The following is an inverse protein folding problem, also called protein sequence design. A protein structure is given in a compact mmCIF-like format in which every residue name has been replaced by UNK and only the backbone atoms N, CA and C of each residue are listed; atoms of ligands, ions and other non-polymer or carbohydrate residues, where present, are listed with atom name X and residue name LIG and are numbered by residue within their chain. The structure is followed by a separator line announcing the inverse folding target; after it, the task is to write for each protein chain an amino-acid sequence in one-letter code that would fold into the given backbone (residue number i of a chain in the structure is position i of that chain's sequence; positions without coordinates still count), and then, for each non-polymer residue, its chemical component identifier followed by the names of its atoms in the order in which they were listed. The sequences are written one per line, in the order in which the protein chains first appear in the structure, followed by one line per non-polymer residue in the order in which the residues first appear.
data_IF_443431254725
#
_entry.id   IF_443431254725
#
_cell.length_a   1.000
_cell.length_b   1.000
_cell.length_c   1.000
_cell.angle_alpha   90.00
_cell.angle_beta   90.00
_cell.angle_gamma   90.00
#
_symmetry.space_group_name_H-M   'P 1'
#
loop_
_entity.id
_entity.type
_entity.pdbx_description
1 polymer ?
#
# COMPACT_ATOMS: atom_id res chain seq x y z
N UNK A 1 -24.18 22.61 -14.99
CA UNK A 1 -25.18 22.16 -15.43
C UNK A 1 -26.22 23.37 -14.61
N UNK A 2 -26.80 24.11 -14.85
CA UNK A 2 -27.88 25.23 -14.39
C UNK A 2 -28.72 25.02 -13.53
N UNK A 3 -29.00 23.58 -13.13
CA UNK A 3 -29.81 22.99 -12.64
C UNK A 3 -28.99 22.77 -11.21
N UNK A 4 -27.98 22.67 -11.26
CA UNK A 4 -26.93 22.40 -9.86
C UNK A 4 -26.48 23.61 -9.09
N UNK A 5 -27.11 24.88 -9.73
CA UNK A 5 -27.23 26.02 -9.16
C UNK A 5 -28.46 26.25 -8.53
N UNK A 6 -29.06 26.04 -9.00
CA UNK A 6 -30.18 26.00 -8.05
C UNK A 6 -31.29 24.64 -7.15
N UNK A 7 -30.85 23.45 -7.12
CA UNK A 7 -31.30 22.05 -6.52
C UNK A 7 -29.81 21.58 -5.75
N UNK A 8 -29.94 21.33 -5.03
CA UNK A 8 -29.29 20.53 -4.20
C UNK A 8 -29.24 19.29 -4.63
N UNK A 9 -29.78 18.51 -4.95
CA UNK A 9 -30.21 17.34 -5.26
C UNK A 9 -29.70 17.07 -6.93
N UNK A 10 -28.88 15.58 -7.18
CA UNK A 10 -27.85 15.93 -8.61
C UNK A 10 -29.11 15.38 -9.26
N UNK A 11 -29.28 16.06 -10.52
CA UNK A 11 -30.65 15.84 -11.93
C UNK A 11 -29.91 13.90 -11.88
N UNK A 12 -31.48 13.19 -11.93
CA UNK A 12 -30.70 11.56 -12.45
C UNK A 12 -30.69 11.62 -13.92
N UNK A 13 -29.68 11.90 -14.69
CA UNK A 13 -29.49 12.14 -16.01
C UNK A 13 -29.24 10.62 -16.75
N UNK A 14 -29.17 9.62 -15.79
CA UNK A 14 -28.92 8.18 -16.14
C UNK A 14 -30.47 7.58 -16.61
N UNK A 15 -31.20 8.29 -15.26
CA UNK A 15 -32.81 8.05 -15.36
C UNK A 15 -33.55 8.29 -16.91
N UNK A 16 -32.93 9.62 -16.88
CA UNK A 16 -33.67 10.78 -17.74
C UNK A 16 -32.96 9.69 -19.55
N UNK A 17 -31.61 9.87 -19.38
CA UNK A 17 -31.19 8.97 -20.65
C UNK A 17 -32.03 7.82 -20.98
N UNK A 18 -31.94 6.42 -20.06
CA UNK A 18 -32.95 5.52 -19.91
C UNK A 18 -34.55 5.70 -20.46
N UNK A 19 -34.89 6.51 -19.83
CA UNK A 19 -36.57 6.83 -20.30
C UNK A 19 -36.69 7.78 -21.68
N UNK A 20 -36.05 8.06 -22.15
CA UNK A 20 -35.58 9.31 -23.07
C UNK A 20 -35.54 8.22 -24.60
N UNK A 21 -34.35 7.36 -24.03
CA UNK A 21 -33.71 6.43 -25.25
C UNK A 21 -35.01 5.25 -25.33
N UNK A 22 -35.65 4.76 -24.10
CA UNK A 22 -36.54 3.84 -24.74
C UNK A 22 -37.88 4.87 -25.16
N UNK A 23 -38.24 5.74 -24.75
CA UNK A 23 -39.40 6.71 -25.37
C UNK A 23 -38.91 7.25 -27.41
N UNK A 24 -37.67 7.26 -27.61
CA UNK A 24 -37.36 7.50 -29.22
C UNK A 24 -37.65 5.85 -29.75
N UNK A 25 -36.65 5.05 -29.09
CA UNK A 25 -36.41 3.74 -29.74
C UNK A 25 -38.29 3.24 -29.84
N UNK A 26 -39.26 3.34 -28.79
CA UNK A 26 -40.98 3.25 -29.09
C UNK A 26 -41.09 3.51 -30.64
N UNK A 27 -41.06 5.50 -30.41
CA UNK A 27 -41.51 6.24 -31.15
C UNK A 27 -41.43 6.09 -32.87
N UNK A 28 -39.63 5.28 -32.85
CA UNK A 28 -39.25 5.53 -34.30
C UNK A 28 -39.15 4.34 -34.14
N UNK A 29 -39.37 3.28 -33.96
CA UNK A 29 -39.51 1.87 -33.94
C UNK A 29 -38.09 1.66 -34.44
N UNK A 30 -36.92 1.76 -33.90
CA UNK A 30 -35.19 1.77 -34.12
C UNK A 30 -34.59 0.29 -34.26
N UNK A 31 -35.34 -0.73 -33.85
CA UNK A 31 -35.03 -2.40 -34.03
C UNK A 31 -35.51 -2.36 -35.66
N UNK A 32 -36.67 -2.14 -35.95
CA UNK A 32 -37.21 -2.82 -37.36
C UNK A 32 -36.77 -1.47 -38.54
N UNK A 33 -36.91 -0.37 -38.45
CA UNK A 33 -36.05 0.87 -39.16
C UNK A 33 -34.73 0.80 -39.28
N UNK A 34 -33.70 0.51 -38.18
CA UNK A 34 -32.59 0.66 -38.29
C UNK A 34 -31.65 0.14 -37.68
N UNK A 35 -32.30 -1.76 -37.80
CA UNK A 35 -31.65 -2.74 -37.00
C UNK A 35 -30.50 -2.66 -35.51
N UNK A 36 -31.28 -1.43 -34.91
CA UNK A 36 -30.62 -1.14 -33.63
C UNK A 36 -30.92 -2.35 -32.60
N UNK A 37 -29.67 -2.79 -31.82
CA UNK A 37 -30.00 -3.84 -30.98
C UNK A 37 -30.87 -3.40 -29.70
N UNK A 38 -32.02 -3.74 -29.12
CA UNK A 38 -32.57 -3.43 -28.22
C UNK A 38 -32.24 -4.33 -26.83
N UNK A 39 -32.20 -4.04 -25.73
CA UNK A 39 -32.01 -5.32 -24.45
C UNK A 39 -33.10 -6.28 -24.61
N UNK A 40 -34.31 -6.68 -25.12
CA UNK A 40 -34.91 -7.44 -25.38
C UNK A 40 -35.52 -8.16 -24.13
N UNK A 41 -36.33 -9.19 -23.73
CA UNK A 41 -37.50 -9.54 -23.10
C UNK A 41 -36.85 -9.43 -21.44
N UNK A 42 -37.07 -8.79 -20.82
CA UNK A 42 -36.72 -8.93 -19.33
C UNK A 42 -37.76 -10.15 -18.33
N UNK A 43 -36.93 -10.85 -17.63
CA UNK A 43 -37.63 -11.61 -16.99
C UNK A 43 -38.31 -11.10 -15.55
N UNK A 44 -39.70 -11.24 -15.45
CA UNK A 44 -40.41 -10.64 -14.44
C UNK A 44 -40.74 -11.69 -13.51
N UNK A 45 -40.33 -11.14 -12.16
CA UNK A 45 -40.45 -11.84 -10.96
C UNK A 45 -39.35 -12.05 -9.62
N UNK A 46 -39.39 -12.10 -8.78
CA UNK A 46 -38.51 -13.15 -8.16
C UNK A 46 -37.49 -14.54 -8.75
N UNK A 47 -36.39 -14.62 -8.67
CA UNK A 47 -35.75 -16.00 -8.76
C UNK A 47 -36.35 -16.79 -7.78
N UNK A 48 -36.18 -18.08 -8.51
CA UNK A 48 -36.32 -19.04 -7.25
C UNK A 48 -34.78 -19.64 -6.47
N UNK A 49 -34.49 -19.64 -5.25
CA UNK A 49 -33.22 -19.90 -4.66
C UNK A 49 -32.84 -21.16 -5.34
N UNK A 50 -31.95 -21.48 -6.16
CA UNK A 50 -31.30 -22.34 -6.32
C UNK A 50 -29.80 -22.69 -5.93
N UNK A 51 -29.25 -23.61 -5.57
CA UNK A 51 -28.42 -23.83 -5.35
C UNK A 51 -27.08 -24.23 -6.18
N UNK A 52 -26.15 -23.49 -5.76
CA UNK A 52 -24.29 -23.28 -6.43
C UNK A 52 -24.00 -24.60 -7.06
N UNK A 53 -23.87 -25.13 -8.31
CA UNK A 53 -23.20 -26.51 -8.27
C UNK A 53 -21.64 -26.49 -7.86
N UNK A 54 -21.56 -27.54 -7.03
CA UNK A 54 -20.09 -28.19 -6.61
C UNK A 54 -19.09 -28.42 -7.36
N UNK A 55 -19.44 -28.83 -8.34
CA UNK A 55 -18.65 -29.68 -9.47
C UNK A 55 -18.11 -28.64 -10.36
N UNK A 56 -18.56 -27.13 -10.36
CA UNK A 56 -17.92 -26.18 -11.34
C UNK A 56 -17.21 -25.94 -10.34
N UNK A 57 -16.93 -25.84 -8.92
CA UNK A 57 -15.88 -25.24 -7.55
C UNK A 57 -14.42 -25.32 -8.19
N UNK A 58 -14.50 -26.81 -8.66
CA UNK A 58 -12.57 -26.76 -8.75
C UNK A 58 -12.28 -26.09 -10.32
N UNK A 59 -13.24 -25.51 -11.26
CA UNK A 59 -13.08 -24.89 -12.69
C UNK A 59 -12.61 -23.46 -12.04
N UNK A 60 -13.38 -22.83 -11.18
CA UNK A 60 -13.72 -21.51 -10.80
C UNK A 60 -13.29 -21.14 -9.18
N UNK A 61 -12.44 -21.76 -8.30
CA UNK A 61 -11.71 -21.75 -7.10
C UNK A 61 -11.06 -20.79 -7.65
N UNK A 62 -9.65 -20.38 -8.42
CA UNK A 62 -9.10 -19.66 -8.97
C UNK A 62 -9.19 -18.54 -8.80
N UNK A 63 -10.32 -18.31 -9.49
CA UNK A 63 -10.92 -16.64 -10.08
C UNK A 63 -11.18 -16.36 -8.85
N UNK A 64 -12.19 -17.01 -8.31
CA UNK A 64 -13.02 -16.76 -7.13
C UNK A 64 -12.20 -16.18 -5.74
N UNK A 65 -11.10 -16.90 -5.93
CA UNK A 65 -10.11 -16.12 -5.06
C UNK A 65 -9.63 -14.71 -5.68
N UNK A 66 -9.49 -14.47 -7.04
CA UNK A 66 -9.00 -13.05 -7.26
C UNK A 66 -9.90 -12.22 -6.98
N UNK A 67 -11.22 -12.30 -7.62
CA UNK A 67 -12.53 -11.62 -7.24
C UNK A 67 -12.74 -11.53 -5.64
N UNK A 68 -12.59 -11.98 -5.10
CA UNK A 68 -12.85 -12.12 -3.84
C UNK A 68 -12.25 -11.01 -3.32
N UNK A 69 -10.41 -10.99 -3.45
CA UNK A 69 -9.26 -10.26 -3.01
C UNK A 69 -10.07 -8.94 -3.23
N UNK A 70 -10.05 -8.67 -4.94
CA UNK A 70 -10.40 -7.52 -5.68
C UNK A 70 -11.50 -6.55 -4.94
N UNK A 71 -12.42 -7.48 -5.03
CA UNK A 71 -13.70 -6.89 -4.35
C UNK A 71 -13.91 -6.34 -3.03
N UNK A 72 -13.05 -7.24 -1.85
CA UNK A 72 -12.98 -6.91 -0.39
C UNK A 72 -12.52 -5.26 -0.44
N UNK A 73 -10.83 -5.58 -1.78
CA UNK A 73 -9.86 -4.34 -1.12
C UNK A 73 -10.82 -2.96 -2.22
N UNK A 74 -11.83 -3.42 -2.94
CA UNK A 74 -12.32 -1.80 -3.43
C UNK A 74 -13.30 -1.22 -2.44
N UNK A 75 -13.83 -2.81 -1.79
CA UNK A 75 -15.19 -2.04 -0.25
C UNK A 75 -14.84 -1.55 0.71
N UNK A 76 -13.36 -2.11 1.07
CA UNK A 76 -12.26 -1.34 2.16
C UNK A 76 -12.16 -0.12 1.51
N UNK A 77 -11.37 -0.09 0.24
CA UNK A 77 -10.81 1.32 -0.01
C UNK A 77 -11.86 2.35 0.45
N UNK A 78 -13.48 2.19 -0.26
CA UNK A 78 -14.27 3.22 -0.30
C UNK A 78 -14.68 3.27 1.22
N UNK A 79 -14.38 2.05 1.95
CA UNK A 79 -14.99 2.40 2.95
C UNK A 79 -14.37 3.05 4.17
N UNK A 80 -12.91 3.27 3.75
CA UNK A 80 -11.87 4.10 4.42
C UNK A 80 -11.50 5.35 3.91
N UNK A 81 -12.30 5.86 2.57
CA UNK A 81 -12.49 7.10 2.10
C UNK A 81 -13.32 7.90 2.81
N UNK A 82 -14.95 7.15 3.35
CA UNK A 82 -15.63 7.82 4.13
C UNK A 82 -15.53 8.09 5.38
N UNK A 83 -14.66 6.82 6.02
CA UNK A 83 -14.49 6.65 7.37
C UNK A 83 -13.46 8.16 7.71
N UNK A 84 -12.37 8.61 6.77
CA UNK A 84 -11.21 9.64 7.18
C UNK A 84 -12.19 10.88 6.40
N UNK A 85 -13.45 10.63 5.83
CA UNK A 85 -14.46 12.11 5.08
C UNK A 85 -14.89 12.62 6.29
N UNK A 86 -15.46 11.45 7.01
CA UNK A 86 -16.72 11.57 8.36
C UNK A 86 -16.35 11.33 9.78
N UNK A 87 -15.25 11.11 9.99
CA UNK A 87 -14.41 10.79 11.23
C UNK A 87 -15.09 9.75 11.70
N UNK A 88 -15.34 8.40 11.07
CA UNK A 88 -15.82 7.35 11.97
C UNK A 88 -14.59 6.65 11.84
N UNK A 89 -15.09 5.12 12.34
CA UNK A 89 -13.86 4.07 12.16
C UNK A 89 -14.39 2.83 11.43
N UNK A 90 -13.66 2.26 10.67
CA UNK A 90 -14.17 1.15 9.81
C UNK A 90 -13.49 -0.16 10.48
N UNK A 91 -14.35 -1.37 10.55
CA UNK A 91 -14.07 -2.26 11.37
C UNK A 91 -14.26 -3.55 10.34
N UNK A 92 -12.28 -3.78 9.93
CA UNK A 92 -12.63 -4.79 8.10
C UNK A 92 -12.95 -5.69 8.73
N UNK A 93 -12.46 -6.56 9.59
CA UNK A 93 -13.45 -7.98 9.90
C UNK A 93 -14.51 -8.18 10.05
N UNK A 94 -15.50 -7.37 10.46
CA UNK A 94 -16.81 -6.76 10.18
C UNK A 94 -17.81 -6.91 8.40
N UNK A 95 -16.88 -5.72 7.86
CA UNK A 95 -16.98 -5.60 6.61
C UNK A 95 -16.46 -6.79 6.07
N UNK A 96 -15.72 -7.51 6.36
CA UNK A 96 -15.34 -8.97 5.29
C UNK A 96 -16.75 -9.90 5.44
N UNK A 97 -16.90 -9.75 6.82
CA UNK A 97 -18.26 -11.15 7.42
C UNK A 97 -19.25 -10.36 6.83
N UNK A 98 -19.65 -9.09 6.07
CA UNK A 98 -21.35 -8.72 5.95
C UNK A 98 -21.06 -8.94 4.18
N UNK A 99 -20.00 -8.65 3.73
CA UNK A 99 -19.74 -9.20 2.12
C UNK A 99 -19.90 -9.95 1.89
N UNK A 100 -19.37 -11.13 2.97
CA UNK A 100 -19.01 -12.41 2.44
C UNK A 100 -20.55 -13.45 2.50
N UNK A 101 -21.21 -12.87 3.69
CA UNK A 101 -22.84 -13.11 3.63
C UNK A 101 -23.74 -12.42 2.67
N UNK A 102 -23.77 -11.42 2.13
CA UNK A 102 -23.90 -10.61 1.16
C UNK A 102 -23.74 -11.72 -0.21
N UNK A 103 -22.55 -11.66 -0.04
CA UNK A 103 -22.59 -12.99 -1.27
C UNK A 103 -23.13 -14.03 -1.29
N UNK A 104 -22.67 -15.17 -0.62
CA UNK A 104 -23.13 -16.21 0.15
C UNK A 104 -24.90 -16.45 -0.04
N UNK A 105 -25.88 -15.30 0.69
CA UNK A 105 -27.22 -15.28 0.05
C UNK A 105 -27.58 -15.06 -1.52
N UNK A 106 -26.32 -13.90 -2.13
CA UNK A 106 -26.79 -13.48 -3.56
C UNK A 106 -26.46 -14.83 -4.54
N UNK A 107 -25.21 -15.52 -4.20
CA UNK A 107 -25.28 -16.77 -4.93
C UNK A 107 -26.44 -17.99 -4.90
N UNK A 108 -27.59 -17.53 -3.82
CA UNK A 108 -28.69 -18.45 -3.43
C UNK A 108 -29.58 -18.34 -5.41
N UNK A 109 -29.50 -16.68 -5.47
CA UNK A 109 -30.86 -16.17 -6.36
C UNK A 109 -29.71 -16.06 -7.46
N UNK A 110 -28.55 -16.97 -8.28
CA UNK A 110 -27.81 -16.36 -9.51
C UNK A 110 -27.38 -15.45 -9.31
N UNK A 111 -27.18 -14.45 -8.68
CA UNK A 111 -26.52 -13.40 -8.35
C UNK A 111 -25.00 -13.51 -8.52
N UNK A 112 -24.32 -12.47 -9.82
CA UNK A 112 -23.01 -12.00 -9.73
C UNK A 112 -22.11 -11.39 -8.29
N UNK A 113 -20.91 -11.70 -8.08
CA UNK A 113 -20.10 -11.35 -7.23
C UNK A 113 -20.69 -10.00 -7.07
N UNK A 114 -20.97 -9.10 -5.53
CA UNK A 114 -21.20 -7.99 -5.41
C UNK A 114 -20.24 -7.66 -4.81
N UNK A 115 -19.79 -6.19 -5.09
CA UNK A 115 -18.80 -4.98 -4.51
C UNK A 115 -19.58 -3.70 -3.94
N UNK A 116 -18.92 -2.66 -3.75
CA UNK A 116 -19.37 -1.33 -3.68
C UNK A 116 -19.75 -0.69 -4.87
N UNK A 117 -20.18 0.50 -4.91
CA UNK A 117 -20.11 1.16 -5.99
C UNK A 117 -19.96 2.71 -5.68
N UNK A 118 -18.59 3.48 -6.02
CA UNK A 118 -18.31 4.72 -5.37
C UNK A 118 -19.41 5.99 -6.02
N UNK A 119 -19.87 5.99 -7.20
CA UNK A 119 -20.87 6.64 -8.03
C UNK A 119 -22.14 6.44 -7.23
N UNK A 120 -23.07 5.54 -6.64
CA UNK A 120 -24.17 5.64 -6.12
C UNK A 120 -23.46 5.85 -4.93
N UNK A 121 -22.63 5.83 -3.92
CA UNK A 121 -22.17 5.92 -2.32
C UNK A 121 -21.84 7.37 -2.65
N UNK A 122 -21.46 7.81 -3.28
CA UNK A 122 -20.99 9.25 -3.11
C UNK A 122 -22.34 10.57 -3.76
N UNK A 123 -23.26 10.24 -4.67
CA UNK A 123 -24.54 10.53 -4.54
C UNK A 123 -25.30 10.42 -3.54
N UNK A 124 -25.23 9.28 -3.00
CA UNK A 124 -26.10 9.52 -2.01
C UNK A 124 -25.51 9.85 -0.58
N UNK A 125 -24.14 9.86 -0.35
CA UNK A 125 -23.40 11.04 0.89
C UNK A 125 -24.05 12.56 0.29
N UNK A 126 -23.53 12.77 -0.97
CA UNK A 126 -24.23 13.97 -1.32
C UNK A 126 -25.29 14.61 -1.17
N UNK A 127 -26.78 13.64 -1.23
CA UNK A 127 -27.75 14.30 -1.26
C UNK A 127 -27.92 14.42 0.62
N UNK A 128 -26.89 13.54 1.03
CA UNK A 128 -26.78 13.59 2.78
C UNK A 128 -27.59 12.71 3.63
N UNK A 129 -27.37 11.15 2.62
CA UNK A 129 -27.89 10.43 2.95
C UNK A 129 -26.82 9.45 3.99
N UNK A 130 -27.27 9.30 5.50
CA UNK A 130 -26.70 9.35 6.27
C UNK A 130 -26.65 7.85 7.16
N UNK A 131 -27.71 7.04 6.62
CA UNK A 131 -28.53 5.74 7.36
C UNK A 131 -28.16 4.83 6.32
N UNK A 132 -28.17 3.23 6.46
CA UNK A 132 -28.25 2.73 5.54
C UNK A 132 -29.45 2.51 5.02
N UNK A 133 -30.77 2.77 5.79
CA UNK A 133 -32.24 2.87 5.29
C UNK A 133 -32.21 3.38 3.35
N UNK A 134 -31.58 4.29 3.58
CA UNK A 134 -31.32 4.59 1.82
C UNK A 134 -31.06 3.46 0.91
N UNK A 135 -30.26 2.76 1.35
CA UNK A 135 -30.27 1.65 0.82
C UNK A 135 -31.31 0.74 0.76
N UNK A 136 -31.65 -0.14 1.58
CA UNK A 136 -33.12 -0.27 2.14
C UNK A 136 -34.26 -0.01 1.11
N UNK A 137 -34.42 1.28 0.98
CA UNK A 137 -35.21 2.96 0.15
C UNK A 137 -35.12 2.03 -1.49
N UNK A 138 -33.45 1.94 -1.68
CA UNK A 138 -33.04 1.66 -2.64
C UNK A 138 -33.36 0.11 -3.32
N UNK A 139 -33.11 -0.66 -2.76
CA UNK A 139 -33.63 -2.12 -2.67
C UNK A 139 -35.10 -2.26 -3.11
N UNK A 140 -35.53 -2.06 -2.37
CA UNK A 140 -37.30 -1.62 -2.70
C UNK A 140 -37.78 -1.39 -3.42
N UNK A 141 -37.10 -0.10 -4.32
CA UNK A 141 -37.45 0.37 -5.49
C UNK A 141 -36.93 -0.57 -6.60
N UNK A 142 -35.85 -1.05 -6.69
CA UNK A 142 -35.41 -2.09 -7.50
C UNK A 142 -36.11 -3.28 -7.95
N UNK A 143 -36.42 -3.75 -6.64
CA UNK A 143 -38.22 -4.79 -6.60
C UNK A 143 -39.11 -4.37 -7.50
N UNK A 144 -39.57 -3.17 -7.17
CA UNK A 144 -40.72 -2.84 -7.73
C UNK A 144 -40.64 -2.60 -9.19
N UNK A 145 -39.66 -2.34 -9.38
CA UNK A 145 -38.55 -1.82 -10.81
C UNK A 145 -39.10 -3.22 -11.92
N UNK A 146 -38.25 -4.44 -10.99
CA UNK A 146 -38.24 -5.89 -11.58
C UNK A 146 -39.24 -6.78 -11.83
N UNK A 147 -40.16 -5.79 -10.65
CA UNK A 147 -41.93 -6.59 -10.85
C UNK A 147 -42.79 -5.92 -11.53
N UNK A 148 -42.25 -4.54 -12.19
CA UNK A 148 -43.97 -4.36 -12.90
C UNK A 148 -42.88 -3.81 -14.03
N UNK A 149 -41.99 -2.65 -14.02
CA UNK A 149 -41.41 -1.58 -14.53
C UNK A 149 -40.64 -2.16 -15.97
N UNK A 150 -39.85 -3.45 -15.37
CA UNK A 150 -39.40 -4.02 -16.52
C UNK A 150 -39.53 -3.94 -17.94
N UNK A 151 -40.83 -4.80 -18.14
CA UNK A 151 -40.99 -5.09 -19.50
C UNK A 151 -41.75 -3.65 -20.20
N UNK A 152 -41.14 -2.36 -19.96
CA UNK A 152 -41.03 -1.16 -20.24
C UNK A 152 -40.08 -0.95 -20.71
N UNK A 153 -38.93 -1.51 -20.57
CA UNK A 153 -36.63 -1.30 -20.66
C UNK A 153 -36.95 -2.52 -21.49
N UNK A 154 -37.56 -3.23 -22.18
CA UNK A 154 -37.09 -4.07 -23.59
C UNK A 154 -37.16 -3.31 -24.32
N UNK A 155 -37.49 -2.32 -24.78
CA UNK A 155 -37.59 -1.48 -26.01
C UNK A 155 -36.01 -0.79 -26.04
N UNK A 156 -35.55 -0.36 -25.08
CA UNK A 156 -34.01 0.12 -24.40
C UNK A 156 -32.91 -0.10 -25.53
N UNK A 157 -32.58 0.78 -25.99
CA UNK A 157 -31.22 0.91 -27.26
C UNK A 157 -29.65 0.44 -26.45
N UNK A 158 -29.48 -1.00 -26.89
CA UNK A 158 -27.89 -0.62 -26.31
C UNK A 158 -26.97 0.06 -26.18
N UNK A 159 -26.88 1.23 -26.97
CA UNK A 159 -26.23 2.20 -27.15
C UNK A 159 -26.34 2.62 -26.61
N UNK A 160 -27.43 3.16 -25.13
CA UNK A 160 -27.53 4.35 -24.08
C UNK A 160 -27.13 3.86 -23.65
N UNK A 161 -27.16 2.17 -22.90
CA UNK A 161 -26.59 1.43 -21.56
C UNK A 161 -25.09 1.98 -21.82
N UNK A 162 -24.32 1.53 -23.28
CA UNK A 162 -22.84 1.91 -23.26
C UNK A 162 -22.41 2.75 -23.11
N UNK A 163 -23.35 3.99 -23.53
CA UNK A 163 -22.98 5.44 -23.12
C UNK A 163 -22.90 5.45 -21.55
N UNK A 164 -24.16 5.13 -21.12
CA UNK A 164 -24.42 5.58 -19.54
C UNK A 164 -22.57 4.92 -18.69
N UNK A 165 -22.15 3.70 -19.49
CA UNK A 165 -21.01 2.72 -18.47
C UNK A 165 -19.89 3.80 -18.86
N UNK A 166 -19.67 3.95 -20.59
CA UNK A 166 -18.70 5.20 -20.61
C UNK A 166 -18.20 6.63 -19.91
N UNK A 167 -19.32 6.91 -19.50
CA UNK A 167 -19.96 8.48 -18.70
C UNK A 167 -19.29 8.04 -17.03
N UNK A 168 -20.01 6.60 -16.63
CA UNK A 168 -19.95 6.14 -15.64
C UNK A 168 -18.07 6.43 -14.90
N UNK A 169 -17.20 5.44 -16.32
CA UNK A 169 -15.89 5.15 -16.20
C UNK A 169 -15.53 6.37 -16.24
N UNK A 170 -15.44 7.40 -17.09
CA UNK A 170 -14.45 8.82 -17.32
C UNK A 170 -13.65 9.12 -15.98
N UNK A 171 -14.36 9.29 -14.70
CA UNK A 171 -13.51 9.05 -13.26
C UNK A 171 -12.41 8.97 -13.04
N UNK A 172 -12.12 7.37 -13.75
CA UNK A 172 -11.57 6.04 -13.34
C UNK A 172 -10.40 6.15 -14.37
N UNK A 173 -11.10 6.28 -15.91
CA UNK A 173 -9.92 6.82 -16.96
C UNK A 173 -8.88 8.56 -16.77
N UNK A 174 -9.54 9.46 -15.96
CA UNK A 174 -8.62 10.29 -16.14
C UNK A 174 -7.43 10.12 -14.54
N UNK A 175 -8.01 9.02 -13.57
CA UNK A 175 -6.84 8.90 -13.16
C UNK A 175 -5.29 8.24 -13.82
N UNK A 176 -5.19 7.92 -15.25
CA UNK A 176 -4.30 7.53 -15.76
C UNK A 176 -3.12 9.08 -16.11
N UNK A 177 -3.70 10.10 -15.38
CA UNK A 177 -2.97 11.66 -14.71
C UNK A 177 -2.17 11.38 -13.95
N UNK A 178 -2.48 10.57 -13.04
CA UNK A 178 -1.64 10.56 -11.89
C UNK A 178 -0.60 9.69 -11.94
N UNK A 179 -0.42 8.98 -12.95
CA UNK A 179 0.90 8.74 -13.10
C UNK A 179 2.44 9.60 -13.31
N UNK A 180 1.88 10.62 -13.57
CA UNK A 180 3.00 11.38 -14.03
C UNK A 180 3.48 12.15 -12.58
N UNK A 181 2.51 12.41 -11.26
CA UNK A 181 2.90 12.01 -10.03
C UNK A 181 3.86 11.63 -8.94
N UNK A 182 3.61 10.22 -10.03
CA UNK A 182 3.66 8.68 -9.41
C UNK A 182 5.33 9.08 -9.72
N UNK A 183 5.62 9.48 -11.06
CA UNK A 183 6.77 9.34 -11.35
C UNK A 183 7.75 10.60 -11.10
N UNK A 184 7.21 11.43 -10.65
CA UNK A 184 7.89 12.65 -9.60
C UNK A 184 8.26 11.98 -8.11
N UNK A 185 7.12 11.89 -7.68
CA UNK A 185 7.54 11.47 -6.43
C UNK A 185 8.59 10.03 -6.32
N UNK A 186 8.32 8.78 -6.52
CA UNK A 186 9.23 7.91 -6.79
C UNK A 186 9.07 6.91 -8.33
N UNK A 187 10.28 6.77 -8.43
CA UNK A 187 10.13 5.92 -9.81
C UNK A 187 9.85 4.33 -9.62
N UNK A 188 9.84 3.86 -8.46
CA UNK A 188 9.61 2.48 -8.18
C UNK A 188 8.03 2.18 -8.32
N UNK A 189 7.60 3.18 -7.74
CA UNK A 189 5.65 3.53 -7.58
C UNK A 189 5.16 4.22 -9.12
N UNK A 190 6.07 4.22 -9.88
CA UNK A 190 5.23 4.39 -11.12
C UNK A 190 5.99 3.49 -12.09
N UNK A 191 6.75 2.82 -11.66
CA UNK A 191 7.25 1.39 -12.95
C UNK A 191 5.86 0.28 -12.13
N UNK A 192 5.56 0.20 -10.74
CA UNK A 192 4.38 -0.92 -10.48
C UNK A 192 3.02 -0.42 -10.89
N UNK A 193 3.05 1.00 -11.62
CA UNK A 193 1.50 1.37 -11.88
C UNK A 193 1.89 0.83 -13.80
N UNK A 194 2.92 1.41 -13.85
CA UNK A 194 3.09 0.91 -15.67
C UNK A 194 2.78 -0.73 -15.61
N UNK A 195 3.42 -1.65 -14.66
CA UNK A 195 3.27 -3.07 -14.74
C UNK A 195 2.52 -3.53 -14.45
N UNK A 196 1.22 -2.94 -13.53
CA UNK A 196 0.14 -3.81 -13.47
C UNK A 196 -0.88 -2.77 -14.23
N UNK A 197 -0.53 -1.90 -15.10
CA UNK A 197 -1.88 -1.39 -15.88
C UNK A 197 -1.35 -2.14 -16.97
N UNK A 198 -0.56 -2.46 -17.57
CA UNK A 198 -0.10 -2.81 -18.59
C UNK A 198 -0.68 -4.96 -18.54
N UNK A 199 0.04 -5.30 -17.56
CA UNK A 199 0.03 -6.94 -17.28
C UNK A 199 -2.14 -6.69 -17.31
N UNK A 200 -2.70 -6.09 -16.83
CA UNK A 200 -4.30 -6.32 -16.76
C UNK A 200 -4.95 -5.92 -18.22
N UNK A 201 -4.23 -4.81 -19.00
CA UNK A 201 -4.73 -4.69 -20.79
C UNK A 201 -3.82 -5.32 -21.49
N UNK A 202 -3.01 -6.36 -21.37
CA UNK A 202 -2.50 -6.87 -22.08
C UNK A 202 -2.68 -8.81 -21.67
N UNK A 203 -2.61 -8.81 -20.61
CA UNK A 203 -2.74 -10.47 -20.29
C UNK A 203 -4.39 -10.93 -19.72
N UNK A 204 -4.23 -10.32 -18.56
CA UNK A 204 -5.51 -10.58 -17.87
C UNK A 204 -5.55 -10.15 -16.09
N UNK A 205 -6.59 -10.10 -15.56
CA UNK A 205 -7.00 -9.39 -14.67
C UNK A 205 -6.42 -10.20 -13.51
N UNK A 206 -6.72 -11.11 -13.64
CA UNK A 206 -5.89 -12.03 -12.68
C UNK A 206 -4.49 -12.31 -12.81
N UNK A 207 -4.43 -12.25 -13.68
CA UNK A 207 -2.25 -12.07 -13.57
C UNK A 207 -1.92 -10.91 -13.29
N UNK A 208 -2.80 -9.96 -14.01
CA UNK A 208 -2.40 -8.30 -13.62
C UNK A 208 -2.50 -8.07 -11.79
N UNK A 209 -3.00 -8.32 -11.56
CA UNK A 209 -3.31 -8.56 -9.89
C UNK A 209 -2.36 -8.93 -9.14
N UNK A 210 -2.28 -10.36 -9.62
CA UNK A 210 -1.09 -11.11 -9.11
C UNK A 210 0.76 -10.54 -9.30
N UNK A 211 0.93 -9.90 -10.60
CA UNK A 211 1.93 -8.85 -11.10
C UNK A 211 2.37 -8.13 -9.95
N UNK A 212 1.04 -7.16 -9.63
CA UNK A 212 0.41 -5.91 -8.84
C UNK A 212 0.89 -6.51 -7.99
N UNK A 213 0.58 -7.62 -6.67
CA UNK A 213 1.01 -7.43 -5.31
C UNK A 213 2.58 -8.22 -5.39
N UNK A 214 2.92 -8.68 -6.15
CA UNK A 214 4.58 -9.24 -6.61
C UNK A 214 5.34 -7.65 -6.66
N UNK A 215 5.01 -7.30 -7.68
CA UNK A 215 6.05 -5.97 -7.70
C UNK A 215 5.90 -4.94 -6.68
N UNK A 216 4.58 -4.90 -5.92
CA UNK A 216 4.50 -3.98 -4.39
C UNK A 216 5.27 -4.57 -3.47
N UNK A 217 5.48 -5.78 -3.18
CA UNK A 217 6.70 -6.66 -2.22
C UNK A 217 8.36 -6.87 -2.62
N UNK A 218 8.08 -6.28 -3.72
CA UNK A 218 9.42 -6.22 -4.13
C UNK A 218 9.80 -4.52 -4.40
N UNK A 219 8.94 -3.63 -4.66
CA UNK A 219 9.05 -2.44 -4.53
C UNK A 219 9.61 -1.69 -2.88
N UNK A 220 8.64 -2.55 -2.08
CA UNK A 220 8.75 -2.42 -0.59
C UNK A 220 10.31 -2.57 -0.08
N UNK A 221 10.33 -3.73 -0.55
CA UNK A 221 12.02 -4.95 -0.33
C UNK A 221 12.77 -3.77 -0.07
N UNK A 222 12.93 -3.21 -1.81
CA UNK A 222 14.08 -2.27 -2.37
C UNK A 222 14.21 -1.09 -1.67
N UNK A 223 13.04 -0.61 -1.34
CA UNK A 223 12.69 1.09 -0.54
C UNK A 223 13.07 1.05 0.63
N UNK A 224 13.28 -0.23 1.36
CA UNK A 224 13.59 -1.24 3.37
C UNK A 224 15.15 -1.24 2.96
N UNK A 225 15.75 -1.71 1.26
CA UNK A 225 17.31 -2.00 1.36
C UNK A 225 18.24 -0.53 1.89
N UNK A 226 17.55 0.80 1.27
CA UNK A 226 18.02 1.93 1.23
C UNK A 226 18.39 2.46 2.82
N UNK A 227 19.58 1.95 3.07
CA UNK A 227 19.59 2.62 4.80
C UNK A 227 20.75 3.78 5.02
N UNK A 228 20.04 5.00 5.44
CA UNK A 228 20.68 5.97 5.67
C UNK A 228 22.00 5.60 6.72
N UNK A 229 23.28 6.26 6.16
CA UNK A 229 24.56 5.86 7.28
C UNK A 229 25.18 7.16 6.79
N UNK A 230 25.57 7.89 8.39
CA UNK A 230 26.62 9.25 8.49
C UNK A 230 27.18 9.16 9.58
N UNK A 231 28.17 9.83 9.75
CA UNK A 231 29.00 10.16 10.54
C UNK A 231 28.21 11.40 11.84
N UNK A 232 27.93 11.04 13.23
CA UNK A 232 27.79 12.31 13.66
C UNK A 232 28.49 13.29 14.72
N UNK A 233 28.60 14.33 14.19
CA UNK A 233 29.57 15.76 14.88
C UNK A 233 28.71 16.31 15.86
N UNK A 234 29.66 16.66 17.33
CA UNK A 234 28.67 17.71 17.88
C UNK A 234 28.65 18.93 18.07
N UNK A 235 27.36 19.58 18.26
CA UNK A 235 27.50 21.02 18.33
C UNK A 235 28.31 21.52 19.70
N UNK A 236 28.70 22.33 19.00
CA UNK A 236 29.40 23.68 20.07
C UNK A 236 28.48 23.92 21.35
N UNK A 237 28.98 23.69 22.23
CA UNK A 237 28.23 24.46 23.39
C UNK A 237 26.93 23.63 23.93
N UNK A 238 26.45 22.45 23.28
CA UNK A 238 25.18 21.59 23.25
C UNK A 238 25.24 19.94 23.44
N UNK A 239 24.64 19.36 23.70
CA UNK A 239 24.94 17.92 23.80
C UNK A 239 24.39 17.13 22.70
N UNK A 240 24.28 17.92 21.68
CA UNK A 240 23.45 17.73 20.27
C UNK A 240 24.46 17.12 19.44
N UNK A 241 24.09 15.68 18.79
CA UNK A 241 24.92 15.04 17.31
C UNK A 241 24.44 14.87 16.48
N UNK A 242 24.17 15.50 15.17
CA UNK A 242 24.10 15.63 13.94
C UNK A 242 24.89 15.51 13.35
N UNK A 243 24.33 14.68 12.22
CA UNK A 243 25.43 14.56 10.87
C UNK A 243 25.86 16.06 10.47
N UNK A 244 27.02 15.38 10.16
CA UNK A 244 28.44 16.98 9.59
C UNK A 244 27.69 17.21 8.56
N UNK A 245 27.76 15.85 7.13
CA UNK A 245 27.55 16.41 6.26
C UNK A 245 26.29 17.13 5.73
N UNK A 246 24.88 17.24 6.68
CA UNK A 246 24.17 18.06 6.36
C UNK A 246 24.57 19.57 7.84
N UNK A 247 24.86 19.15 8.42
CA UNK A 247 25.06 20.28 9.02
C UNK A 247 26.59 21.32 9.45
N UNK A 248 26.62 22.30 9.26
CA UNK A 248 28.55 23.00 8.56
C UNK A 248 28.38 23.10 10.40
N UNK A 249 28.02 23.44 11.00
CA UNK A 249 28.20 23.26 12.05
C UNK A 249 28.61 22.66 13.25
N UNK A 250 28.27 21.52 12.93
CA UNK A 250 28.53 19.85 13.87
C UNK A 250 30.31 19.86 13.52
N UNK A 251 30.58 19.25 14.59
CA UNK A 251 32.60 19.20 14.64
C UNK A 251 32.23 17.77 14.83
N UNK A 252 33.83 17.19 14.37
CA UNK A 252 34.20 15.83 14.90
C UNK A 252 34.96 16.00 16.05
N UNK A 253 34.71 14.99 17.24
CA UNK A 253 35.36 14.96 18.30
C UNK A 253 36.86 14.18 18.13
N UNK A 254 37.47 14.53 18.45
CA UNK A 254 38.98 14.11 18.04
C UNK A 254 38.94 13.12 18.27
N UNK A 255 39.59 11.97 17.59
CA UNK A 255 40.01 10.51 18.01
C UNK A 255 38.82 9.01 18.38
N UNK A 256 37.63 10.21 18.22
CA UNK A 256 36.49 9.25 18.71
C UNK A 256 35.43 9.63 17.16
N UNK A 257 34.94 7.90 16.80
CA UNK A 257 33.96 8.46 15.17
C UNK A 257 32.87 7.87 15.70
N UNK A 258 31.75 8.32 16.04
CA UNK A 258 30.04 8.07 16.17
C UNK A 258 29.64 8.02 14.83
N UNK A 259 29.04 6.22 14.33
CA UNK A 259 28.48 6.23 13.40
C UNK A 259 27.20 5.62 13.64
N UNK A 260 26.15 6.65 12.90
CA UNK A 260 24.84 6.41 13.05
C UNK A 260 24.18 5.67 11.76
N UNK A 261 23.73 4.38 12.00
CA UNK A 261 22.80 3.70 11.03
C UNK A 261 21.14 3.83 11.10
N UNK A 262 20.69 4.40 9.91
CA UNK A 262 19.43 4.08 9.86
C UNK A 262 18.65 2.85 9.18
N UNK A 263 17.98 2.06 9.51
CA UNK A 263 17.42 1.04 9.02
C UNK A 263 17.85 -0.26 10.13
N UNK A 264 17.20 -1.51 9.26
CA UNK A 264 17.22 -2.63 9.89
C UNK A 264 18.59 -3.55 9.66
N UNK A 265 19.20 -3.72 10.66
CA UNK A 265 20.40 -4.80 10.84
C UNK A 265 19.53 -5.97 10.46
N UNK A 266 19.65 -6.71 9.72
CA UNK A 266 19.15 -8.29 9.35
C UNK A 266 20.26 -8.89 8.49
N UNK A 267 20.11 -10.52 7.97
CA UNK A 267 20.92 -11.47 7.55
C UNK A 267 21.24 -10.39 6.08
N UNK A 268 20.56 -9.64 5.76
CA UNK A 268 20.44 -8.76 4.39
C UNK A 268 21.28 -7.62 3.89
N UNK A 269 20.93 -6.72 5.26
CA UNK A 269 21.91 -5.97 5.10
C UNK A 269 22.74 -5.44 5.93
N UNK A 270 23.40 -6.81 6.93
CA UNK A 270 24.89 -6.90 7.62
C UNK A 270 26.09 -6.57 6.83
N UNK A 271 25.72 -7.07 5.34
CA UNK A 271 27.35 -6.67 4.80
C UNK A 271 27.53 -5.48 4.12
N UNK A 272 26.28 -4.79 3.61
CA UNK A 272 26.25 -3.39 3.50
C UNK A 272 26.62 -2.37 4.95
N UNK A 273 25.94 -2.49 5.90
CA UNK A 273 26.69 -1.98 7.31
C UNK A 273 28.00 -2.26 7.61
N UNK A 274 28.64 -3.38 7.49
CA UNK A 274 30.04 -3.68 7.62
C UNK A 274 30.78 -3.15 6.67
N UNK A 275 30.37 -3.25 5.78
CA UNK A 275 31.30 -2.49 4.49
C UNK A 275 31.36 -0.62 4.71
N UNK A 276 29.83 -0.02 5.08
CA UNK A 276 30.14 1.23 5.13
C UNK A 276 30.79 1.65 6.65
N UNK A 277 30.15 0.96 7.62
CA UNK A 277 31.35 0.97 8.15
C UNK A 277 32.73 1.02 8.60
N UNK A 278 33.04 0.63 7.84
CA UNK A 278 34.81 0.24 7.63
C UNK A 278 35.38 0.97 6.55
N UNK A 279 34.80 1.85 5.52
CA UNK A 279 34.66 2.71 4.51
C UNK A 279 35.09 4.03 5.50
N UNK A 280 34.08 4.20 6.21
CA UNK A 280 33.70 5.83 7.31
C UNK A 280 34.80 5.35 8.33
N UNK A 281 35.29 4.66 8.89
CA UNK A 281 36.56 4.25 9.90
C UNK A 281 37.70 4.57 9.15
N UNK A 282 37.84 4.38 8.15
CA UNK A 282 39.00 4.12 7.30
C UNK A 282 39.86 2.98 7.16
N UNK A 283 39.78 1.55 7.84
CA UNK A 283 40.25 0.65 8.72
C UNK A 283 40.77 -0.52 7.23
N UNK A 284 39.78 0.02 6.19
CA UNK A 284 40.69 -1.13 5.13
C UNK A 284 41.75 -0.32 4.18
N UNK A 285 42.22 1.10 4.55
CA UNK A 285 43.76 1.56 4.73
C UNK A 285 44.70 0.89 5.18
N UNK A 286 44.51 0.88 6.21
CA UNK A 286 44.82 0.21 7.54
C UNK A 286 45.69 -1.62 7.41
N UNK A 287 44.78 -1.92 6.61
CA UNK A 287 45.12 -3.65 6.19
C UNK A 287 46.74 -3.98 5.24
N UNK A 288 46.33 -2.55 4.39
CA UNK A 288 47.53 -2.38 3.53
C UNK A 288 48.80 -1.66 3.50
N UNK A 289 48.54 -0.89 4.52
CA UNK A 289 49.68 0.34 4.88
C UNK A 289 50.81 -0.22 5.50
N UNK A 290 50.67 -1.73 5.89
CA UNK A 290 51.86 -2.00 6.86
C UNK A 290 53.29 -2.15 5.70
N UNK A 291 52.65 -2.02 4.48
CA UNK A 291 54.48 -2.40 3.53
C UNK A 291 54.75 -0.49 3.35
N UNK A 292 53.99 0.10 3.51
CA UNK A 292 54.81 1.47 3.44
C UNK A 292 54.53 2.90 3.93
N UNK A 293 56.07 3.43 4.14
CA UNK A 293 56.54 4.91 4.31
C UNK A 293 55.86 5.81 5.69
N UNK A 294 57.67 5.69 6.17
CA UNK A 294 58.38 6.68 6.57
C UNK A 294 57.55 7.81 5.44
N UNK A 295 56.70 8.51 6.30
CA UNK A 295 56.63 10.20 5.63
C UNK A 295 55.03 10.90 6.29
N UNK A 296 55.11 11.12 7.88
CA UNK A 296 54.83 12.87 7.95
C UNK A 296 53.18 12.69 7.43
N UNK A 297 52.27 12.25 7.61
CA UNK A 297 50.73 12.70 7.49
C UNK A 297 49.41 12.52 8.89
N UNK A 298 49.63 13.25 9.58
CA UNK A 298 48.66 13.10 11.18
C UNK A 298 47.75 12.02 10.84
N UNK A 299 47.65 10.92 10.68
CA UNK A 299 46.83 10.06 10.68
C UNK A 299 46.25 10.09 12.25
N UNK A 300 45.29 10.53 12.12
CA UNK A 300 44.24 10.65 13.56
C UNK A 300 44.13 9.11 14.03
N UNK A 301 44.68 8.73 15.16
CA UNK A 301 44.75 7.82 15.68
C UNK A 301 43.19 7.96 16.54
N UNK A 302 42.45 6.73 15.51
CA UNK A 302 41.15 6.47 16.36
C UNK A 302 41.20 5.66 17.05
N UNK A 303 40.74 6.33 18.57
CA UNK A 303 40.94 5.52 19.71
C UNK A 303 39.54 4.91 19.86
N UNK A 304 38.29 5.14 19.52
CA UNK A 304 37.16 4.71 20.02
C UNK A 304 35.97 4.98 18.79
N UNK A 305 35.22 3.73 18.53
CA UNK A 305 34.14 3.94 17.23
C UNK A 305 32.96 3.71 18.32
N UNK A 306 32.12 4.82 18.10
CA UNK A 306 30.49 4.69 18.62
C UNK A 306 29.63 4.77 17.64
N UNK A 307 29.04 3.12 17.91
CA UNK A 307 27.64 2.70 16.92
C UNK A 307 26.53 3.35 17.75
N UNK A 308 25.50 4.00 17.48
CA UNK A 308 24.20 4.71 17.44
C UNK A 308 23.56 3.98 16.83
N UNK A 309 22.50 3.05 17.57
CA UNK A 309 21.34 2.32 17.62
C UNK A 309 20.08 2.83 17.70
N UNK A 310 20.02 4.04 17.57
CA UNK A 310 18.70 5.02 18.10
C UNK A 310 17.89 4.84 16.63
N UNK A 311 18.04 4.94 15.29
CA UNK A 311 17.63 4.68 14.43
C UNK A 311 17.51 3.40 13.96
N UNK A 312 18.19 2.04 14.82
CA UNK A 312 17.28 0.88 14.15
C UNK A 312 16.23 0.65 15.19
N UNK A 313 15.21 0.21 14.07
CA UNK A 313 14.10 -0.40 15.04
C UNK A 313 14.02 -2.11 15.10
N UNK A 314 14.61 -2.33 14.38
CA UNK A 314 14.90 -4.39 14.54
C UNK A 314 16.39 -4.87 14.49
N UNK A 315 16.76 -5.59 15.38
CA UNK A 315 17.91 -6.78 14.61
C UNK A 315 17.71 -8.26 14.53
N UNK A 316 18.66 -8.87 13.64
CA UNK A 316 18.24 -10.37 13.58
C UNK A 316 19.49 -10.88 14.44
N UNK A 317 19.45 -12.62 14.51
CA UNK A 317 20.48 -12.86 15.30
C UNK A 317 21.89 -13.00 14.46
N UNK A 318 21.56 -12.42 13.05
CA UNK A 318 22.97 -12.54 12.37
C UNK A 318 23.41 -11.19 12.61
N UNK A 319 22.98 -10.33 12.87
CA UNK A 319 23.55 -8.79 13.47
C UNK A 319 23.94 -8.90 14.54
N UNK A 320 23.28 -9.34 15.30
CA UNK A 320 24.28 -9.62 16.81
C UNK A 320 25.70 -10.46 16.95
N UNK A 321 25.57 -11.42 15.97
CA UNK A 321 27.17 -12.00 15.30
C UNK A 321 27.97 -10.81 14.70
N UNK A 322 27.16 -10.03 13.86
CA UNK A 322 28.18 -9.33 13.30
C UNK A 322 28.70 -8.54 14.12
N UNK A 323 27.89 -7.68 15.49
CA UNK A 323 28.39 -7.04 16.32
C UNK A 323 29.78 -7.55 17.00
N UNK A 324 29.91 -8.77 17.46
CA UNK A 324 30.62 -9.73 18.35
C UNK A 324 31.72 -10.16 17.11
N UNK A 325 31.92 -9.79 16.02
CA UNK A 325 33.08 -9.95 14.70
C UNK A 325 33.62 -8.90 14.94
N UNK A 326 32.54 -7.77 14.93
CA UNK A 326 33.37 -6.52 14.55
C UNK A 326 33.75 -6.18 15.88
N UNK A 327 33.30 -5.93 17.06
CA UNK A 327 34.36 -6.62 18.55
C UNK A 327 35.30 -6.79 18.24
N UNK A 328 35.67 -8.17 18.33
CA UNK A 328 36.95 -8.73 18.43
C UNK A 328 38.00 -8.33 17.04
N UNK A 329 37.71 -7.66 15.89
CA UNK A 329 38.30 -7.29 15.18
C UNK A 329 38.51 -5.72 15.16
N UNK A 330 37.98 -4.70 16.24
CA UNK A 330 38.20 -3.54 16.68
C UNK A 330 39.32 -4.04 17.91
N UNK A 331 39.03 -4.66 18.87
CA UNK A 331 39.75 -4.62 19.85
C UNK A 331 41.64 -5.31 19.36
N UNK A 332 41.47 -6.55 18.57
CA UNK A 332 43.11 -6.60 17.74
C UNK A 332 43.72 -5.33 17.01
N UNK A 333 42.91 -4.12 16.96
CA UNK A 333 43.98 -2.87 16.49
C UNK A 333 43.99 -1.93 17.49
N UNK A 334 43.39 -2.79 19.06
CA UNK A 334 43.36 -1.44 19.92
C UNK A 334 42.17 -0.23 19.65
N UNK A 335 40.87 -0.81 19.09
CA UNK A 335 40.41 0.13 19.18
C UNK A 335 38.51 -0.13 19.81
N UNK A 336 38.22 0.66 21.01
CA UNK A 336 37.43 0.65 22.15
C UNK A 336 36.13 1.02 21.22
N UNK A 337 35.03 -0.75 21.12
CA UNK A 337 34.28 -0.28 20.46
C UNK A 337 32.96 -0.16 21.34
N UNK A 338 31.56 0.31 21.00
CA UNK A 338 31.18 1.19 21.74
C UNK A 338 29.65 1.04 20.91
N UNK A 339 28.37 0.50 21.61
CA UNK A 339 27.09 0.93 21.56
C UNK A 339 26.36 1.85 22.38
N UNK A 340 25.46 2.48 21.95
CA UNK A 340 24.97 3.63 22.08
C UNK A 340 23.26 3.27 21.35
N UNK A 341 22.69 3.61 22.54
CA UNK A 341 21.24 3.96 22.52
C UNK A 341 20.69 2.81 21.71
N UNK A 342 20.29 1.94 22.33
CA UNK A 342 19.50 0.59 21.77
C UNK A 342 18.20 0.96 21.75
N UNK A 343 17.00 0.93 21.26
CA UNK A 343 15.62 0.52 21.81
C UNK A 343 15.53 -0.46 22.60
N UNK A 344 14.71 -0.58 23.60
CA UNK A 344 14.00 -2.02 24.43
C UNK A 344 14.54 -3.77 23.85
N UNK A 345 13.76 -3.56 22.48
CA UNK A 345 13.61 -4.64 21.74
C UNK A 345 14.98 -5.28 21.38
N UNK A 346 15.75 -3.80 20.56
CA UNK A 346 17.09 -4.21 20.00
C UNK A 346 18.29 -4.69 21.12
N UNK A 347 18.12 -3.83 22.12
CA UNK A 347 18.75 -4.32 23.69
C UNK A 347 18.70 -5.74 24.19
N UNK A 348 17.05 -6.17 24.66
CA UNK A 348 17.15 -7.73 24.48
C UNK A 348 17.30 -8.74 23.76
N UNK A 349 17.15 -8.35 22.44
CA UNK A 349 17.64 -9.07 21.66
C UNK A 349 19.60 -9.54 21.65
N UNK A 350 20.20 -8.24 21.81
CA UNK A 350 21.97 -8.45 21.56
C UNK A 350 21.69 -9.37 22.93
N UNK A 351 21.23 -9.20 24.32
CA UNK A 351 21.40 -10.13 25.50
C UNK A 351 21.26 -11.50 25.72
N UNK A 352 19.52 -11.46 24.94
CA UNK A 352 19.85 -12.80 24.71
C UNK A 352 20.83 -13.78 23.68
N UNK A 353 20.96 -13.13 22.43
CA UNK A 353 22.00 -13.41 21.51
C UNK A 353 23.61 -13.77 22.27
N UNK A 354 23.53 -13.76 23.81
CA UNK A 354 25.17 -13.13 24.30
C UNK A 354 25.97 -12.13 23.67
N UNK A 355 25.40 -11.40 22.71
CA UNK A 355 26.28 -10.44 21.68
C UNK A 355 27.34 -10.02 22.28
N UNK A 356 27.55 -9.48 23.45
CA UNK A 356 28.33 -8.82 24.02
C UNK A 356 29.68 -9.50 24.84
N UNK A 357 28.82 -10.68 24.92
CA UNK A 357 30.03 -11.44 26.13
C UNK A 357 30.24 -10.94 27.28
N UNK A 358 29.49 -11.71 27.91
CA UNK A 358 29.56 -11.62 29.40
C UNK A 358 29.46 -10.38 30.00
N UNK A 359 28.78 -9.36 29.58
CA UNK A 359 28.75 -8.10 30.22
C UNK A 359 26.98 -8.82 30.92
N UNK A 360 27.26 -8.70 31.98
CA UNK A 360 26.14 -9.25 33.68
C UNK A 360 26.03 -7.80 33.46
N UNK A 361 24.49 -7.71 33.72
CA UNK A 361 23.46 -6.29 33.89
C UNK A 361 23.71 -5.48 35.01
N UNK A 362 24.91 -6.24 36.21
CA UNK A 362 25.58 -5.51 36.90
C UNK A 362 26.61 -4.41 37.11
N UNK A 363 27.48 -5.17 35.96
CA UNK A 363 28.39 -3.98 35.47
C UNK A 363 27.93 -2.33 34.39
N UNK A 364 26.23 -2.78 34.09
CA UNK A 364 25.97 -1.49 33.57
C UNK A 364 24.98 -0.48 34.65
N UNK A 365 24.76 -1.20 35.61
CA UNK A 365 24.31 -0.36 36.99
C UNK A 365 25.28 0.37 37.87
N UNK A 366 26.32 0.47 37.75
CA UNK A 366 27.34 0.83 38.09
C UNK A 366 27.85 2.68 37.02
N UNK A 367 27.33 2.65 36.10
CA UNK A 367 27.89 3.05 35.16
C UNK A 367 26.66 4.59 34.62
N UNK A 368 25.69 4.62 35.06
CA UNK A 368 24.85 5.45 35.32
C UNK A 368 25.06 6.40 36.36
#
# INVERSE_FOLDING_TARGET
PWLAKRCRIPAPTELIAVVGGTLVSRFLCLEENYEVKLVGPIPTGLPSPVLPSFDLLKLVAVDSVAIAIVSYSIVMSMALIFAKKHSYEVRANQELIAMSVSNAVGSLYACIPTACSLSRSLIQEQTGGNTQIASVIAAALIAVVLLWIGPFFETLPRCVLAGIIVVALKGMLMQVKDLKRFYKEDRLEALTWICTFLSVVLIDIDIGLLVGIIMSIIALYLKGWKSYSCILGAIPGTGIYVDIEKHKTAMEIPSIKIFRHAGCINFASKASFKRKLYETIGVQSRKSNKMTSENGTHFQDIHTVVIDLSCIPHIDYSACKLFKEINNEMDKIGIAFYLAAPSDRVFDTIMHADALGGWTLSDISNSA
#
